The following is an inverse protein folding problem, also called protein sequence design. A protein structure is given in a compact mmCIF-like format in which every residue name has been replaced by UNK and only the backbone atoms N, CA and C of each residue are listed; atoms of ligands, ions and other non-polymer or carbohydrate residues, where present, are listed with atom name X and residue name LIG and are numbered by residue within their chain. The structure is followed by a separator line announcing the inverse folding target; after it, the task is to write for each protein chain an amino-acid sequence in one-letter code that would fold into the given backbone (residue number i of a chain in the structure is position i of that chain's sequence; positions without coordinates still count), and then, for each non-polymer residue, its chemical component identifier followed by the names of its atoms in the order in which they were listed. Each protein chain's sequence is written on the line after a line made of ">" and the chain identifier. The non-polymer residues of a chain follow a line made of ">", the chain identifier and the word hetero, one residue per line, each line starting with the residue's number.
data_IF_606624554883
#
_entry.id   IF_606624554883
#
_cell.length_a   1.000
_cell.length_b   1.000
_cell.length_c   1.000
_cell.angle_alpha   90.00
_cell.angle_beta   90.00
_cell.angle_gamma   90.00
#
_symmetry.space_group_name_H-M   'P 1'
#
loop_
_entity.id
_entity.type
_entity.pdbx_description
1 polymer ?
#
# COMPACT_ATOMS: atom_id res chain seq x y z
N UNK A 1 -50.50 -22.71 17.70
CA UNK A 1 -50.54 -21.96 16.50
C UNK A 1 -49.75 -22.00 15.67
N UNK A 2 -49.72 -22.19 14.17
CA UNK A 2 -48.39 -23.11 13.60
C UNK A 2 -47.42 -21.70 12.93
N UNK A 3 -46.77 -21.72 13.02
CA UNK A 3 -45.76 -20.23 12.77
C UNK A 3 -45.33 -20.50 10.63
N UNK A 4 -45.43 -21.54 10.85
CA UNK A 4 -45.28 -22.00 8.77
C UNK A 4 -46.49 -21.09 8.13
N UNK A 5 -47.57 -21.07 8.89
CA UNK A 5 -48.39 -20.33 7.96
C UNK A 5 -48.24 -18.23 7.91
N UNK A 6 -47.63 -18.56 9.25
CA UNK A 6 -47.45 -16.68 9.15
C UNK A 6 -46.07 -16.58 8.44
N UNK A 7 -44.74 -17.37 7.90
CA UNK A 7 -43.90 -16.99 7.33
C UNK A 7 -44.32 -17.16 5.99
N UNK A 8 -45.78 -18.36 5.24
CA UNK A 8 -46.14 -18.27 4.14
C UNK A 8 -46.32 -16.61 3.50
N UNK A 9 -47.36 -15.67 4.33
CA UNK A 9 -47.95 -14.71 4.40
C UNK A 9 -47.21 -13.45 4.40
N UNK A 10 -45.56 -13.88 4.20
CA UNK A 10 -44.89 -12.46 4.61
C UNK A 10 -44.72 -12.02 5.62
N UNK A 11 -45.58 -11.99 7.06
CA UNK A 11 -45.59 -11.38 7.76
C UNK A 11 -44.77 -11.58 9.20
N UNK A 12 -44.10 -12.55 8.78
CA UNK A 12 -42.44 -12.56 10.10
C UNK A 12 -41.63 -11.89 9.29
N UNK A 13 -41.14 -11.03 9.92
CA UNK A 13 -39.82 -10.61 9.66
C UNK A 13 -38.35 -11.32 8.81
N UNK A 14 -38.07 -11.74 8.01
CA UNK A 14 -37.03 -11.87 7.76
C UNK A 14 -35.68 -12.09 8.92
N UNK A 15 -35.25 -13.24 9.38
CA UNK A 15 -34.03 -12.86 10.64
C UNK A 15 -33.32 -12.36 9.67
N UNK A 16 -32.19 -11.21 10.21
CA UNK A 16 -31.42 -10.48 9.51
C UNK A 16 -30.46 -11.70 9.36
N UNK A 17 -29.43 -11.61 8.33
CA UNK A 17 -28.10 -11.99 8.07
C UNK A 17 -27.51 -11.99 9.26
N UNK A 18 -27.15 -13.56 9.34
CA UNK A 18 -25.63 -13.80 10.51
C UNK A 18 -24.77 -12.85 10.01
N UNK A 19 -24.18 -11.53 10.56
CA UNK A 19 -22.95 -11.02 10.57
C UNK A 19 -21.97 -12.05 10.02
N UNK A 20 -21.68 -13.01 8.89
CA UNK A 20 -20.57 -13.44 8.80
C UNK A 20 -19.07 -12.51 8.82
N UNK A 21 -18.64 -12.53 9.92
CA UNK A 21 -17.46 -11.62 10.34
C UNK A 21 -16.36 -12.25 9.47
N UNK A 22 -16.55 -12.16 8.21
CA UNK A 22 -15.07 -12.77 7.57
C UNK A 22 -14.00 -11.20 8.12
N UNK A 23 -12.85 -11.94 8.42
CA UNK A 23 -11.83 -10.98 8.63
C UNK A 23 -11.32 -10.93 7.20
N UNK A 24 -11.86 -9.32 7.11
CA UNK A 24 -11.12 -8.41 5.83
C UNK A 24 -9.70 -8.41 5.79
N UNK A 25 -8.97 -9.43 5.32
CA UNK A 25 -7.35 -9.69 5.46
C UNK A 25 -6.95 -7.93 4.76
N UNK A 26 -7.48 -6.88 5.01
CA UNK A 26 -7.03 -5.97 4.47
C UNK A 26 -5.93 -5.36 3.45
N UNK A 27 -5.77 -6.48 2.71
CA UNK A 27 -4.16 -6.19 2.30
C UNK A 27 -4.19 -4.70 2.02
N UNK A 28 -3.49 -3.90 2.85
CA UNK A 28 -3.03 -2.90 2.81
C UNK A 28 -2.07 -3.09 1.39
N UNK A 29 -2.04 -3.26 0.08
CA UNK A 29 -1.29 -3.01 -0.95
C UNK A 29 -0.78 -1.58 -1.11
N UNK A 30 0.55 -1.46 -0.20
CA UNK A 30 1.12 -0.07 -0.15
C UNK A 30 1.27 0.21 -1.70
N UNK A 31 0.72 0.65 -2.23
CA UNK A 31 0.65 1.52 -3.93
C UNK A 31 1.30 2.95 -3.52
N UNK A 32 2.80 2.23 -3.60
CA UNK A 32 3.76 3.63 -3.41
C UNK A 32 3.36 4.73 -4.28
N UNK A 33 3.50 6.31 -4.20
CA UNK A 33 2.68 7.20 -4.56
C UNK A 33 3.95 7.66 -5.35
N UNK A 34 3.99 7.90 -6.77
CA UNK A 34 4.74 8.13 -7.56
C UNK A 34 5.65 10.04 -6.78
N UNK A 35 6.47 9.93 -6.45
CA UNK A 35 6.95 11.09 -6.04
C UNK A 35 7.82 12.08 -7.09
N UNK A 36 7.57 12.94 -7.53
CA UNK A 36 8.54 14.07 -8.48
C UNK A 36 9.14 14.53 -7.65
N UNK A 37 10.59 14.41 -8.20
CA UNK A 37 11.91 15.21 -8.15
C UNK A 37 12.23 16.35 -9.02
N UNK A 38 12.40 17.13 -8.79
CA UNK A 38 12.73 18.18 -9.45
C UNK A 38 14.61 18.22 -9.21
N UNK A 39 15.16 17.51 -10.58
CA UNK A 39 16.54 18.01 -10.62
C UNK A 39 17.20 18.10 -11.97
N UNK A 40 17.99 18.87 -11.56
CA UNK A 40 18.82 20.10 -12.88
C UNK A 40 19.08 18.89 -14.09
N UNK A 41 19.49 18.96 -15.30
CA UNK A 41 19.63 18.27 -16.03
C UNK A 41 21.20 17.61 -16.01
N UNK A 42 22.07 18.08 -15.19
CA UNK A 42 23.58 17.84 -15.24
C UNK A 42 22.89 16.50 -14.24
N UNK A 43 22.47 16.84 -12.85
CA UNK A 43 22.30 15.72 -11.71
C UNK A 43 21.66 14.38 -12.15
N UNK A 44 20.75 14.80 -13.06
CA UNK A 44 20.00 13.34 -14.00
C UNK A 44 21.00 12.53 -14.82
N UNK A 45 21.59 13.27 -15.07
CA UNK A 45 22.85 12.22 -16.37
C UNK A 45 23.87 11.94 -15.46
N UNK A 46 24.07 12.41 -14.38
CA UNK A 46 24.91 12.04 -13.49
C UNK A 46 24.51 11.00 -12.40
N UNK A 47 23.27 10.90 -11.93
CA UNK A 47 22.31 9.51 -11.49
C UNK A 47 22.45 8.48 -12.38
N UNK A 48 22.24 8.85 -13.80
CA UNK A 48 22.13 7.82 -14.70
C UNK A 48 23.21 6.86 -15.02
N UNK A 49 24.49 7.63 -15.28
CA UNK A 49 25.89 7.45 -14.94
C UNK A 49 26.31 6.22 -13.87
N UNK A 50 25.91 6.95 -13.20
CA UNK A 50 26.04 5.79 -11.45
C UNK A 50 25.41 4.67 -11.39
N UNK A 51 24.04 5.09 -11.77
CA UNK A 51 22.45 4.33 -11.97
C UNK A 51 23.28 2.88 -13.01
N UNK A 52 23.74 3.30 -13.91
CA UNK A 52 24.16 1.66 -15.33
C UNK A 52 25.58 1.45 -14.67
N UNK A 53 26.85 2.18 -14.36
CA UNK A 53 27.59 1.51 -13.54
C UNK A 53 27.56 0.44 -12.35
N UNK A 54 26.25 0.50 -11.83
CA UNK A 54 25.63 -0.33 -10.61
C UNK A 54 24.87 -1.51 -11.15
N UNK A 55 24.38 -1.33 -12.44
CA UNK A 55 23.35 -2.29 -13.02
C UNK A 55 21.98 -1.83 -12.65
N UNK A 56 22.10 -0.72 -12.13
CA UNK A 56 20.65 -0.35 -11.15
C UNK A 56 19.81 0.85 -11.94
N UNK A 57 18.33 0.64 -11.96
CA UNK A 57 17.79 1.47 -12.29
C UNK A 57 17.75 2.77 -11.33
N UNK A 58 17.80 4.44 -12.40
CA UNK A 58 17.90 5.81 -11.19
C UNK A 58 17.04 5.94 -10.08
N UNK A 59 15.36 4.83 -10.08
CA UNK A 59 14.70 4.91 -9.38
C UNK A 59 15.29 4.19 -7.68
N UNK A 60 15.91 3.31 -7.70
CA UNK A 60 16.36 2.23 -7.33
C UNK A 60 17.88 3.01 -6.36
N UNK A 61 18.58 3.83 -7.21
CA UNK A 61 19.69 4.11 -6.68
C UNK A 61 19.43 5.71 -5.67
N UNK A 62 18.55 6.19 -6.79
CA UNK A 62 17.80 7.46 -5.68
C UNK A 62 16.85 7.02 -4.42
N UNK A 63 16.62 5.58 -4.20
CA UNK A 63 15.95 5.17 -3.37
C UNK A 63 17.15 4.85 -2.16
N UNK A 64 18.16 4.44 -2.44
CA UNK A 64 18.96 3.94 -1.91
C UNK A 64 20.09 5.20 -1.48
N UNK A 65 20.17 6.25 -2.02
CA UNK A 65 20.59 7.18 -1.79
C UNK A 65 19.60 7.80 -0.35
N UNK A 66 18.57 7.98 -0.97
CA UNK A 66 17.41 8.44 0.11
C UNK A 66 17.40 7.43 1.81
N UNK A 67 17.45 6.74 1.31
CA UNK A 67 17.66 5.67 2.30
C UNK A 67 18.79 5.39 2.98
N UNK A 68 19.78 5.63 2.59
CA UNK A 68 21.13 5.30 3.18
C UNK A 68 21.05 7.40 4.21
N UNK A 69 20.84 8.28 3.09
CA UNK A 69 20.85 9.40 4.49
C UNK A 69 20.06 9.70 5.28
N UNK A 70 18.75 9.13 5.02
CA UNK A 70 17.75 8.98 6.39
C UNK A 70 18.12 7.95 7.50
N UNK A 71 19.58 7.05 7.12
CA UNK A 71 19.73 5.92 8.20
C UNK A 71 20.71 6.64 8.80
N UNK A 72 21.77 7.92 7.78
CA UNK A 72 22.81 8.82 8.62
C UNK A 72 22.16 9.54 9.35
N UNK A 73 21.27 10.34 9.11
CA UNK A 73 20.80 11.08 10.02
C UNK A 73 20.00 10.67 11.34
N UNK A 74 19.19 9.95 10.99
CA UNK A 74 18.33 8.76 11.69
C UNK A 74 18.88 7.85 12.75
N UNK A 75 20.50 7.66 13.18
CA UNK A 75 20.99 7.35 14.14
C UNK A 75 20.61 6.31 15.18
N UNK A 76 21.35 5.05 14.97
CA UNK A 76 19.38 3.90 15.09
C UNK A 76 19.04 4.74 16.52
N UNK A 77 17.59 4.92 16.06
CA UNK A 77 16.82 5.18 17.07
C UNK A 77 17.22 4.70 18.53
N UNK A 78 17.50 5.86 19.12
CA UNK A 78 17.55 5.82 20.94
C UNK A 78 16.66 6.74 21.37
#
# INVERSE_FOLDING_TARGET
>A
MNEDFLRALGRLPRKAPELRKTPTKRKLGKVAKPMSISASKQEKERLTQEANKLGLKVSALIRKIIKDYFKEKDGPHS
#
